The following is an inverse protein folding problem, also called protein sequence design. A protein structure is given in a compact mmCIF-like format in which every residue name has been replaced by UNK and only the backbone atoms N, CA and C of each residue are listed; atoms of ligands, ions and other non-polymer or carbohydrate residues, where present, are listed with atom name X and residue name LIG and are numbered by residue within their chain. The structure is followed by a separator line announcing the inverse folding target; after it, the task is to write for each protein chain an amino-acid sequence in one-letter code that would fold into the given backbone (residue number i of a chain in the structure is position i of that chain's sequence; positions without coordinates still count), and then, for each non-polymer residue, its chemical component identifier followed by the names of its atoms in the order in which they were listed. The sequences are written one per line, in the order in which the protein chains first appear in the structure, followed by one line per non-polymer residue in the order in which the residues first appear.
data_IF_294842771522
#
_entry.id   IF_294842771522
#
_cell.length_a   1.000
_cell.length_b   1.000
_cell.length_c   1.000
_cell.angle_alpha   90.00
_cell.angle_beta   90.00
_cell.angle_gamma   90.00
#
_symmetry.space_group_name_H-M   'P 1'
#
loop_
_entity.id
_entity.type
_entity.pdbx_description
1 polymer ?
#
# COMPACT_ATOMS: atom_id res chain seq x y z
N UNK A 1 0.98 -12.76 4.12
CA UNK A 1 2.81 -11.61 4.12
C UNK A 1 1.72 -10.57 4.21
N UNK A 2 2.16 -9.57 4.48
CA UNK A 2 1.93 -7.88 4.82
C UNK A 2 2.81 -7.07 3.67
N UNK A 3 2.16 -6.12 3.41
CA UNK A 3 2.70 -4.74 3.07
C UNK A 3 2.31 -3.55 3.01
N UNK A 4 2.63 -2.30 3.27
CA UNK A 4 1.85 -0.97 3.68
C UNK A 4 2.18 0.19 2.64
N UNK A 5 1.53 1.01 2.68
CA UNK A 5 2.17 2.32 1.72
C UNK A 5 1.56 3.20 3.00
N UNK A 6 1.94 4.57 2.80
CA UNK A 6 1.74 5.68 3.75
C UNK A 6 1.59 6.98 2.79
N UNK A 7 0.87 8.12 2.65
CA UNK A 7 0.72 8.87 1.45
C UNK A 7 0.65 10.30 2.55
N UNK A 8 1.29 11.55 2.31
CA UNK A 8 0.91 12.59 2.70
C UNK A 8 0.65 13.44 1.76
N UNK A 9 -0.63 13.91 2.31
CA UNK A 9 -1.74 14.80 1.21
C UNK A 9 -1.07 15.88 0.70
N UNK A 10 -0.55 16.63 1.66
CA UNK A 10 -0.01 17.79 1.30
C UNK A 10 1.27 17.79 0.62
N UNK A 11 2.47 16.91 0.58
CA UNK A 11 3.25 16.53 -0.25
C UNK A 11 3.27 16.37 -1.86
N UNK A 12 2.10 15.02 -1.58
CA UNK A 12 1.82 14.67 -2.80
C UNK A 12 1.06 15.45 -3.79
N UNK A 13 0.71 16.86 -3.47
CA UNK A 13 -0.40 17.74 -3.90
C UNK A 13 1.37 18.43 -4.51
N UNK A 14 2.46 18.71 -3.91
CA UNK A 14 3.40 19.99 -4.00
C UNK A 14 3.92 18.65 -4.99
N UNK A 15 4.45 17.48 -4.54
CA UNK A 15 5.32 17.10 -6.10
C UNK A 15 4.88 16.83 -6.97
N UNK A 16 3.83 16.30 -7.47
CA UNK A 16 3.24 15.46 -7.95
C UNK A 16 1.75 16.22 -8.93
N UNK A 17 2.13 16.45 -10.22
CA UNK A 17 1.15 16.85 -11.00
C UNK A 17 0.25 15.66 -11.45
N UNK A 18 -0.95 15.31 -11.05
CA UNK A 18 -1.62 13.95 -11.46
C UNK A 18 -2.11 14.29 -12.77
N UNK A 19 -2.85 15.27 -12.97
CA UNK A 19 -3.18 15.89 -14.01
C UNK A 19 -2.68 16.25 -15.32
N UNK A 20 -1.12 16.26 -15.62
CA UNK A 20 -0.21 16.23 -16.23
C UNK A 20 -0.49 14.99 -17.51
N UNK A 21 -0.64 15.27 -18.63
CA UNK A 21 -0.22 14.55 -19.77
C UNK A 21 0.28 13.66 -19.94
N UNK A 22 -0.36 12.21 -19.69
CA UNK A 22 -0.16 11.04 -19.57
C UNK A 22 0.32 10.41 -18.45
N UNK A 23 0.05 10.80 -17.09
CA UNK A 23 0.97 10.45 -15.78
C UNK A 23 -0.17 9.47 -15.76
N UNK A 24 -1.80 9.33 -15.74
CA UNK A 24 -2.93 8.20 -15.64
C UNK A 24 -2.22 6.72 -16.72
N UNK A 25 -2.00 6.87 -18.04
CA UNK A 25 -1.86 6.55 -18.67
C UNK A 25 -0.52 5.22 -18.23
N UNK A 26 0.30 5.75 -17.35
CA UNK A 26 1.46 5.13 -16.99
C UNK A 26 1.09 4.33 -15.67
N UNK A 27 0.12 4.64 -14.63
CA UNK A 27 -0.02 3.98 -13.60
C UNK A 27 -1.37 3.01 -13.22
N UNK A 28 -2.04 3.55 -14.14
CA UNK A 28 -3.79 3.27 -14.05
C UNK A 28 -4.26 2.15 -15.13
N UNK A 29 -4.81 1.93 -15.18
CA UNK A 29 -5.73 0.58 -16.57
C UNK A 29 -6.70 1.80 -17.09
N UNK A 30 -7.18 1.35 -17.92
CA UNK A 30 -8.57 2.22 -18.40
C UNK A 30 -9.70 2.00 -17.29
N UNK A 31 -9.88 0.76 -16.87
CA UNK A 31 -10.95 0.99 -15.63
C UNK A 31 -10.75 1.54 -14.35
N UNK A 32 -9.25 1.76 -13.87
CA UNK A 32 -9.01 2.70 -12.49
C UNK A 32 -8.85 4.42 -13.27
N UNK A 33 -8.68 4.46 -14.41
CA UNK A 33 -9.12 6.08 -14.91
C UNK A 33 -10.38 6.54 -15.08
N UNK A 34 -11.37 5.25 -15.13
CA UNK A 34 -12.61 6.28 -15.48
C UNK A 34 -13.04 6.12 -13.76
N UNK A 35 -12.59 5.08 -13.40
CA UNK A 35 -13.02 5.09 -11.72
C UNK A 35 -12.42 6.41 -10.51
N UNK A 36 -11.22 6.95 -11.44
CA UNK A 36 -10.70 8.39 -10.75
C UNK A 36 -11.60 9.44 -11.41
N UNK A 37 -11.92 9.67 -12.91
CA UNK A 37 -12.60 10.52 -13.12
C UNK A 37 -14.20 10.95 -12.90
N UNK A 38 -14.79 9.63 -12.43
CA UNK A 38 -16.34 9.99 -11.87
C UNK A 38 -15.57 9.96 -10.33
N UNK A 39 -14.80 9.75 -9.70
CA UNK A 39 -15.02 10.03 -7.94
C UNK A 39 -15.29 11.39 -8.30
N UNK A 40 -16.22 11.53 -6.53
CA UNK A 40 -16.24 13.20 -5.78
C UNK A 40 -15.36 13.51 -5.90
N UNK A 41 -14.12 13.28 -5.59
CA UNK A 41 -12.71 13.64 -5.43
C UNK A 41 -11.78 13.05 -6.55
N UNK A 42 -11.40 13.07 -7.52
CA UNK A 42 -10.44 12.38 -8.54
C UNK A 42 -9.14 12.66 -7.69
N UNK A 43 -8.51 13.59 -7.12
CA UNK A 43 -6.73 13.10 -6.33
C UNK A 43 -7.00 12.67 -5.53
N UNK A 44 -8.16 12.42 -4.56
CA UNK A 44 -8.10 11.58 -3.74
C UNK A 44 -8.11 9.95 -3.81
N UNK A 45 -8.68 9.68 -5.03
CA UNK A 45 -9.23 8.08 -5.69
C UNK A 45 -7.54 8.07 -6.17
N UNK A 46 -6.53 9.05 -6.87
CA UNK A 46 -5.64 8.77 -7.26
C UNK A 46 -4.42 8.07 -6.67
N UNK A 47 -4.50 8.66 -5.46
CA UNK A 47 -3.78 8.62 -4.06
C UNK A 47 -3.91 7.01 -3.60
N UNK A 48 -5.45 6.96 -3.15
CA UNK A 48 -5.88 5.55 -2.68
C UNK A 48 -5.44 4.85 -3.44
N UNK A 49 -5.78 4.96 -5.09
CA UNK A 49 -5.56 3.32 -6.36
C UNK A 49 -3.98 3.15 -6.02
N UNK A 50 -3.21 4.31 -6.20
CA UNK A 50 -2.09 4.53 -5.60
C UNK A 50 -1.35 3.55 -4.76
N UNK A 51 -1.44 3.92 -3.70
CA UNK A 51 -1.28 3.41 -2.46
C UNK A 51 -1.28 2.02 -2.14
N UNK A 52 -3.17 1.39 -2.66
CA UNK A 52 -3.27 -0.05 -2.51
C UNK A 52 -2.14 -0.96 -3.76
N UNK A 53 -1.48 -0.40 -4.83
CA UNK A 53 -0.63 -0.88 -5.64
C UNK A 53 1.08 -1.27 -5.07
N UNK A 54 0.73 0.54 -4.43
CA UNK A 54 2.35 0.29 -3.73
C UNK A 54 2.24 -0.78 -2.73
N UNK A 55 1.49 -1.04 -1.72
CA UNK A 55 1.34 -1.90 -0.69
C UNK A 55 1.43 -3.18 -1.19
N UNK A 56 0.67 -3.88 -2.04
CA UNK A 56 0.05 -4.72 -2.90
C UNK A 56 1.80 -5.39 -3.79
N UNK A 57 2.97 -4.09 -4.29
CA UNK A 57 3.85 -4.72 -4.54
C UNK A 57 4.79 -4.77 -4.03
N UNK A 58 4.56 -4.40 -2.69
CA UNK A 58 5.83 -4.90 -1.71
C UNK A 58 5.33 -6.37 -1.26
N UNK A 59 4.24 -7.05 -1.22
CA UNK A 59 4.19 -8.08 -0.89
C UNK A 59 4.40 -9.12 -2.32
N UNK A 60 3.97 -8.29 -3.97
CA UNK A 60 4.70 -8.95 -4.97
C UNK A 60 6.19 -9.50 -4.84
N UNK A 61 6.63 -8.30 -4.89
CA UNK A 61 8.36 -8.19 -4.78
C UNK A 61 8.88 -8.92 -4.15
N UNK A 62 8.30 -9.21 -2.79
CA UNK A 62 8.89 -10.32 -1.77
C UNK A 62 8.93 -12.05 -1.94
N UNK A 63 7.46 -12.19 -2.71
CA UNK A 63 7.28 -13.18 -3.11
C UNK A 63 7.96 -13.93 -4.39
N UNK A 64 8.31 -12.83 -5.19
CA UNK A 64 8.79 -12.84 -6.56
C UNK A 64 9.93 -12.99 -6.72
N UNK A 65 10.57 -11.78 -6.01
CA UNK A 65 11.94 -11.34 -5.99
C UNK A 65 12.48 -10.42 -7.36
N UNK A 66 11.08 -10.25 -8.05
CA UNK A 66 11.12 -9.32 -9.23
C UNK A 66 11.25 -8.07 -8.74
N UNK A 67 12.04 -7.03 -9.01
CA UNK A 67 12.15 -5.84 -8.53
C UNK A 67 11.87 -4.89 -10.40
N UNK A 68 10.31 -4.49 -10.48
CA UNK A 68 10.41 -3.95 -11.69
C UNK A 68 9.20 -2.89 -11.77
N UNK A 69 8.84 -1.62 -12.25
CA UNK A 69 8.17 -0.94 -12.24
C UNK A 69 6.84 -1.70 -13.41
N UNK A 70 5.76 -2.13 -12.77
CA UNK A 70 4.32 -2.69 -13.31
C UNK A 70 3.59 -2.04 -12.62
N UNK A 71 2.93 -0.48 -12.44
CA UNK A 71 1.62 -0.63 -12.08
C UNK A 71 0.66 -0.93 -12.89
N UNK A 72 1.15 -1.03 -14.35
CA UNK A 72 -0.24 -1.26 -14.91
C UNK A 72 -0.67 -2.99 -15.06
N UNK A 73 0.47 -3.77 -14.50
CA UNK A 73 -0.44 -5.07 -14.54
C UNK A 73 -0.88 -5.73 -12.60
N UNK A 74 -0.57 -4.10 -11.68
CA UNK A 74 -1.62 -4.00 -10.25
C UNK A 74 -2.81 -3.46 -10.65
N UNK A 75 -3.83 -3.70 -10.75
CA UNK A 75 -4.96 -3.31 -10.67
C UNK A 75 -5.96 -3.83 -9.81
N UNK A 76 -6.74 -2.60 -9.01
CA UNK A 76 -7.66 -2.43 -8.36
C UNK A 76 -8.84 -2.69 -8.60
N UNK A 77 -9.52 -3.76 -7.47
CA UNK A 77 -11.10 -4.09 -7.61
C UNK A 77 -11.83 -4.18 -6.39
N UNK A 78 -12.92 -4.26 -6.61
CA UNK A 78 -13.82 -4.39 -5.30
C UNK A 78 -13.80 -3.26 -4.13
N UNK A 79 -13.89 -1.78 -4.51
CA UNK A 79 -13.90 -0.49 -3.49
C UNK A 79 -14.69 -0.63 -2.71
N UNK A 80 -14.61 -1.16 -1.59
CA UNK A 80 -16.42 -1.10 -0.69
C UNK A 80 -15.45 0.01 0.80
N UNK A 81 -16.40 1.03 1.05
CA UNK A 81 -16.11 1.50 2.45
C UNK A 81 -17.59 0.65 3.52
N UNK A 82 -16.40 0.60 4.77
CA UNK A 82 -16.77 0.11 5.50
C UNK A 82 -16.31 0.16 7.26
N UNK A 83 -17.14 0.60 8.16
CA UNK A 83 -16.62 1.26 9.44
C UNK A 83 -15.36 2.47 9.15
N UNK A 84 -15.82 3.27 8.40
CA UNK A 84 -14.65 4.58 7.93
C UNK A 84 -13.23 3.70 7.40
N UNK A 85 -13.27 2.90 6.99
CA UNK A 85 -11.74 2.31 6.11
C UNK A 85 -12.41 1.58 4.30
N UNK A 86 -11.79 1.81 3.47
CA UNK A 86 -12.19 1.33 2.12
C UNK A 86 -11.48 -0.11 2.00
N UNK A 87 -12.11 -1.32 1.95
CA UNK A 87 -12.08 -2.48 1.63
C UNK A 87 -11.80 -2.45 -0.11
N UNK A 88 -10.87 -3.49 -0.54
CA UNK A 88 -10.56 -3.83 -1.75
C UNK A 88 -9.75 -5.04 -1.84
N UNK A 89 -9.63 -5.14 -3.38
CA UNK A 89 -8.07 -5.79 -3.89
C UNK A 89 -7.59 -5.66 -5.02
N UNK A 90 -6.30 -5.98 -4.94
CA UNK A 90 -5.33 -5.57 -5.71
C UNK A 90 -5.14 -7.38 -6.46
N UNK A 91 -5.27 -7.31 -8.24
CA UNK A 91 -4.78 -8.02 -8.42
C UNK A 91 -3.62 -8.13 -9.67
N UNK A 92 -2.67 -9.32 -9.38
CA UNK A 92 -1.56 -8.99 -10.13
C UNK A 92 -0.71 -10.29 -10.58
N UNK A 93 -0.97 -10.83 -11.52
CA UNK A 93 -0.29 -12.26 -12.07
C UNK A 93 -0.50 -13.30 -11.68
N UNK A 94 -2.02 -13.24 -11.56
CA UNK A 94 -2.44 -14.14 -11.07
C UNK A 94 -2.42 -14.51 -9.41
N UNK A 95 -2.28 -13.48 -8.58
CA UNK A 95 -1.86 -12.94 -7.55
C UNK A 95 -3.45 -12.27 -6.90
N UNK A 96 -3.62 -12.35 -5.97
CA UNK A 96 -4.70 -11.64 -5.17
C UNK A 96 -4.31 -11.15 -3.70
N UNK A 97 -4.19 -9.78 -3.81
CA UNK A 97 -4.09 -9.04 -2.28
C UNK A 97 -5.01 -8.09 -1.98
N UNK A 98 -5.50 -8.54 -0.84
CA UNK A 98 -6.35 -7.78 0.14
C UNK A 98 -5.97 -6.78 0.71
N UNK A 99 -6.78 -5.60 0.76
CA UNK A 99 -6.16 -4.30 0.58
C UNK A 99 -7.49 -3.30 1.77
N UNK A 100 -6.55 -2.89 2.96
CA UNK A 100 -7.53 -1.86 3.58
C UNK A 100 -7.01 -0.35 3.65
N UNK A 101 -7.69 0.33 3.22
CA UNK A 101 -7.27 1.69 3.30
C UNK A 101 -8.25 2.29 4.53
N UNK A 102 -7.23 3.67 5.43
CA UNK A 102 -7.76 4.23 5.83
C UNK A 102 -7.55 6.15 4.80
N UNK A 103 -8.13 6.91 4.98
CA UNK A 103 -8.10 7.95 4.57
C UNK A 103 -8.53 9.01 5.40
N UNK A 104 -7.65 10.08 5.90
CA UNK A 104 -8.07 11.39 6.64
C UNK A 104 -8.07 12.24 5.88
N UNK A 105 -7.98 13.89 6.48
CA UNK A 105 -7.60 14.74 6.12
C UNK A 105 -5.99 15.04 5.34
N UNK A 106 -5.19 14.78 5.93
CA UNK A 106 -3.78 14.74 6.00
C UNK A 106 -2.69 13.55 5.37
N UNK A 107 -3.31 12.21 5.69
CA UNK A 107 -2.54 11.03 4.99
C UNK A 107 -3.69 9.79 4.05
N UNK A 108 -3.18 9.05 3.35
CA UNK A 108 -4.10 7.85 3.28
C UNK A 108 -2.82 7.31 3.38
N UNK A 109 -3.38 5.69 4.26
CA UNK A 109 -2.48 4.71 5.01
C UNK A 109 -3.49 3.58 4.11
N UNK A 110 -2.33 2.81 3.51
CA UNK A 110 -2.74 1.61 2.83
C UNK A 110 -2.23 -0.07 3.40
N UNK A 111 -2.93 -0.78 4.08
CA UNK A 111 -2.53 -2.39 3.99
C UNK A 111 -3.01 -3.20 3.20
N UNK A 112 -1.68 -3.98 2.62
CA UNK A 112 -2.03 -5.10 2.13
C UNK A 112 -1.91 -6.50 2.43
N UNK A 113 -2.53 -7.15 2.32
CA UNK A 113 -2.32 -8.95 2.89
C UNK A 113 -2.93 -10.17 2.14
N UNK A 114 -2.03 -11.34 2.22
CA UNK A 114 -2.73 -12.69 1.44
C UNK A 114 -3.93 -12.70 1.87
N UNK A 115 -4.34 -12.61 2.85
CA UNK A 115 -5.14 -13.54 3.41
C UNK A 115 -5.87 -12.32 4.20
N UNK A 116 -7.61 -12.22 4.25
CA UNK A 116 -8.32 -11.24 4.77
C UNK A 116 -8.33 -11.32 6.96
N UNK A 117 -7.92 -12.37 7.22
CA UNK A 117 -7.95 -12.56 8.21
C UNK A 117 -6.66 -11.99 8.90
N UNK A 118 -5.71 -12.02 8.18
CA UNK A 118 -4.35 -11.39 8.67
C UNK A 118 -4.57 -10.02 8.71
N UNK A 119 -5.84 -9.11 8.83
CA UNK A 119 -5.90 -7.65 9.02
C UNK A 119 -6.17 -8.01 10.56
N UNK A 120 -6.66 -8.77 11.39
CA UNK A 120 -6.89 -8.86 12.62
C UNK A 120 -5.56 -8.83 13.30
N UNK A 121 -4.64 -9.25 12.69
CA UNK A 121 -3.50 -9.97 13.37
C UNK A 121 -1.79 -8.66 12.85
N UNK A 122 -2.19 -7.35 12.83
CA UNK A 122 -1.78 -6.54 12.47
C UNK A 122 -0.89 -5.73 13.54
N UNK A 123 0.41 -6.08 13.56
CA UNK A 123 1.13 -5.22 15.05
C UNK A 123 1.56 -4.25 14.06
N UNK A 124 1.62 -2.55 15.09
CA UNK A 124 2.41 -1.51 14.47
C UNK A 124 3.62 -1.69 15.58
N UNK A 125 4.61 -1.16 14.88
CA UNK A 125 5.93 -0.67 15.43
C UNK A 125 6.62 0.12 15.80
N UNK A 126 6.92 0.53 16.62
CA UNK A 126 7.61 1.88 16.71
C UNK A 126 8.67 2.17 15.72
N UNK A 127 8.63 3.12 14.92
CA UNK A 127 9.65 3.78 14.06
C UNK A 127 10.89 3.84 14.12
N UNK A 128 11.65 3.76 15.45
CA UNK A 128 12.70 3.73 16.45
C UNK A 128 13.22 2.03 16.56
N UNK A 129 12.45 1.36 15.98
CA UNK A 129 12.59 -0.68 16.40
C UNK A 129 14.02 -0.62 14.95
N UNK A 130 14.71 -1.47 15.78
CA UNK A 130 16.11 -1.89 15.05
C UNK A 130 15.73 -2.20 14.00
N UNK A 131 15.83 -2.55 12.48
CA UNK A 131 15.45 -3.07 11.40
C UNK A 131 16.77 -3.71 11.01
N UNK A 132 16.56 -5.32 10.83
CA UNK A 132 17.34 -5.57 10.09
C UNK A 132 16.93 -6.46 8.62
N UNK A 133 18.03 -6.05 7.79
CA UNK A 133 18.14 -6.74 6.40
C UNK A 133 18.20 -8.00 5.78
N UNK A 134 17.18 -9.45 5.59
CA UNK A 134 17.30 -10.42 5.12
C UNK A 134 17.09 -10.78 3.39
N UNK A 135 18.23 -10.88 3.31
CA UNK A 135 17.67 -11.05 1.29
C UNK A 135 17.07 -9.75 0.90
N UNK A 136 17.18 -8.89 1.45
CA UNK A 136 16.41 -7.25 1.07
C UNK A 136 15.12 -7.19 2.07
N UNK A 137 15.05 -8.15 2.56
CA UNK A 137 13.08 -7.62 3.22
C UNK A 137 13.53 -7.40 4.74
N UNK A 138 12.79 -6.32 5.18
CA UNK A 138 13.28 -5.57 6.32
C UNK A 138 12.54 -6.62 7.33
N UNK A 139 13.19 -6.49 8.50
CA UNK A 139 12.80 -7.50 9.65
C UNK A 139 12.95 -6.48 10.66
N UNK A 140 12.49 -7.02 12.45
CA UNK A 140 12.74 -6.59 13.86
C UNK A 140 12.52 -7.80 14.30
N UNK A 141 13.41 -8.13 15.14
CA UNK A 141 13.94 -8.58 16.38
C UNK A 141 12.53 -8.32 17.31
N UNK A 142 11.50 -9.56 17.31
CA UNK A 142 9.98 -9.90 18.35
C UNK A 142 10.57 -9.97 19.90
N UNK A 143 10.49 -9.16 20.58
CA UNK A 143 11.52 -9.62 21.84
C UNK A 143 10.90 -10.68 22.80
N UNK A 144 9.41 -10.57 22.10
CA UNK A 144 8.44 -11.25 23.03
C UNK A 144 8.67 -12.88 22.33
N UNK A 145 8.47 -13.07 21.00
CA UNK A 145 8.93 -14.13 20.45
C UNK A 145 10.30 -15.25 20.43
N UNK A 146 11.01 -14.04 20.40
CA UNK A 146 12.67 -14.19 20.47
C UNK A 146 12.93 -14.65 19.06
N UNK A 147 12.09 -14.23 17.79
CA UNK A 147 12.51 -14.04 16.65
C UNK A 147 12.54 -13.26 16.02
N UNK A 148 13.39 -13.14 14.75
CA UNK A 148 13.03 -11.95 13.11
C UNK A 148 12.27 -11.88 12.76
N UNK A 149 10.97 -11.77 12.88
CA UNK A 149 9.90 -11.43 11.96
C UNK A 149 9.92 -10.38 10.63
N UNK A 150 9.38 -10.53 9.46
CA UNK A 150 9.19 -9.69 8.47
C UNK A 150 8.19 -8.38 8.73
N UNK A 151 8.86 -7.33 8.68
CA UNK A 151 7.55 -6.28 8.69
C UNK A 151 7.71 -5.65 7.14
N UNK A 152 7.02 -4.64 7.35
CA UNK A 152 6.17 -3.71 5.91
C UNK A 152 6.89 -2.55 6.60
N UNK A 153 7.97 -1.63 5.74
CA UNK A 153 7.67 0.26 6.01
C UNK A 153 7.40 0.68 4.97
N UNK A 154 6.66 1.66 5.05
CA UNK A 154 6.67 3.21 4.43
C UNK A 154 6.90 4.32 4.94
N UNK A 155 7.32 5.38 4.30
CA UNK A 155 7.66 6.86 5.07
C UNK A 155 7.14 7.64 3.29
N UNK A 156 6.41 8.85 3.53
CA UNK A 156 6.23 9.68 2.70
C UNK A 156 5.83 10.88 3.75
N UNK A 157 6.79 12.14 3.53
CA UNK A 157 6.81 13.82 3.99
C UNK A 157 6.75 13.23 5.48
N UNK A 158 5.50 13.72 6.42
CA UNK A 158 5.66 13.93 7.61
C UNK A 158 5.75 12.74 8.93
N UNK A 159 5.11 11.57 7.59
CA UNK A 159 4.10 10.36 8.02
C UNK A 159 5.25 9.21 7.29
N UNK A 160 5.54 7.94 9.02
CA UNK A 160 6.36 7.11 8.69
C UNK A 160 5.59 5.36 9.26
N UNK A 161 5.59 4.53 8.94
CA UNK A 161 4.56 3.15 9.45
C UNK A 161 5.25 2.50 8.75
N UNK A 162 5.34 1.66 10.12
CA UNK A 162 6.37 -0.15 10.43
C UNK A 162 5.09 -0.98 10.82
N UNK A 163 4.77 -1.72 10.00
CA UNK A 163 3.76 -3.12 10.52
C UNK A 163 5.18 -4.09 10.24
N UNK A 164 3.68 -5.22 11.29
CA UNK A 164 4.25 -6.67 11.26
C UNK A 164 2.91 -7.50 11.35
N UNK A 165 2.94 -8.85 11.03
CA UNK A 165 1.85 -9.57 11.09
C UNK A 165 2.07 -10.23 13.05
N UNK A 166 1.76 -10.37 13.52
CA UNK A 166 1.99 -11.75 14.91
C UNK A 166 1.07 -13.05 14.64
#
# INVERSE_FOLDING_TARGET
MIGNDIIDLSLAKKESNWQRKGFLDKLFTLTEQLQILNSQNPEIMVWNLWSRKEAAYKIYNRQTQISAFIPLQLECFDLEEKDGSIFGKVVCCNNVYFTKTVITSDSIETIAVTQTSDFDNIKYLDPKETIFKINGIPNYYDTETKILQPLSKSHHGRFQKMIALC
#
